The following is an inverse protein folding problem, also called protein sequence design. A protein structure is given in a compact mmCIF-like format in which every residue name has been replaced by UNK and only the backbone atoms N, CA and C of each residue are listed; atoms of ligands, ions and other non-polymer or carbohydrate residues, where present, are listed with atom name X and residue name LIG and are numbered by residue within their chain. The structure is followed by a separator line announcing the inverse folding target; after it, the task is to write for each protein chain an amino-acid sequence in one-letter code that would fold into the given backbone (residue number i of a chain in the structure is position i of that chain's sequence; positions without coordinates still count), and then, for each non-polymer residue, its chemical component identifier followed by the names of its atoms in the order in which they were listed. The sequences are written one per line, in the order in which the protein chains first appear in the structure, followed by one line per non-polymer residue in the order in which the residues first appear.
data_IF_872051353797
#
_entry.id   IF_872051353797
#
_cell.length_a   1.000
_cell.length_b   1.000
_cell.length_c   1.000
_cell.angle_alpha   90.00
_cell.angle_beta   90.00
_cell.angle_gamma   90.00
#
_symmetry.space_group_name_H-M   'P 1'
#
loop_
_entity.id
_entity.type
_entity.pdbx_description
1 polymer ?
#
# COMPACT_ATOMS: atom_id res chain seq x y z
N UNK A 1 -9.70 18.91 -15.97
CA UNK A 1 -8.66 18.53 -14.68
C UNK A 1 -9.15 17.51 -13.33
N UNK A 2 -9.32 16.76 -13.28
CA UNK A 2 -7.79 16.10 -12.69
C UNK A 2 -8.17 15.11 -12.63
N UNK A 3 -8.49 14.14 -13.35
CA UNK A 3 -8.75 12.68 -13.16
C UNK A 3 -7.18 11.34 -13.65
N UNK A 4 -6.57 11.88 -14.74
CA UNK A 4 -5.62 11.14 -15.06
C UNK A 4 -3.99 11.45 -14.06
N UNK A 5 -3.98 11.85 -12.85
CA UNK A 5 -3.08 11.72 -12.02
C UNK A 5 -3.33 10.53 -11.16
N UNK A 6 -4.98 10.26 -10.57
CA UNK A 6 -5.39 9.04 -9.38
C UNK A 6 -4.75 8.16 -9.80
N UNK A 7 -5.55 7.42 -10.91
CA UNK A 7 -5.06 6.02 -11.73
C UNK A 7 -3.64 5.92 -11.43
N UNK A 8 -2.92 6.52 -11.75
CA UNK A 8 -1.59 6.36 -11.83
C UNK A 8 -0.95 6.26 -10.82
N UNK A 9 -1.19 7.41 -9.97
CA UNK A 9 -0.34 7.21 -8.19
C UNK A 9 -0.59 5.83 -7.52
N UNK A 10 -2.34 5.20 -7.56
CA UNK A 10 -2.33 4.02 -6.90
C UNK A 10 -1.47 2.70 -7.79
N UNK A 11 -1.79 2.89 -9.10
CA UNK A 11 -0.61 1.70 -10.20
C UNK A 11 0.87 2.22 -9.70
N UNK A 12 1.13 3.09 -9.49
CA UNK A 12 2.87 2.77 -9.34
C UNK A 12 3.04 2.81 -8.15
N UNK A 13 2.66 2.47 -7.15
CA UNK A 13 2.38 2.04 -5.80
C UNK A 13 2.82 2.98 -4.49
N UNK A 14 2.09 3.82 -4.78
CA UNK A 14 3.09 5.31 -4.31
C UNK A 14 1.64 5.26 -3.31
N UNK A 15 0.74 5.09 -3.19
CA UNK A 15 0.19 4.57 -2.05
C UNK A 15 -0.61 3.29 -1.99
N UNK A 16 -0.41 2.32 -0.75
CA UNK A 16 -1.45 0.99 -0.59
C UNK A 16 -2.18 1.62 0.01
N UNK A 17 -3.27 1.32 -1.05
CA UNK A 17 -4.57 1.29 -0.93
C UNK A 17 -5.62 0.09 -1.33
N UNK A 18 -6.00 -0.40 -0.94
CA UNK A 18 -7.37 -2.03 -1.36
C UNK A 18 -7.64 -2.41 -0.60
N UNK A 19 -8.19 -3.43 -0.98
CA UNK A 19 -7.91 -5.15 -0.98
C UNK A 19 -6.33 -5.58 -0.55
N UNK A 20 -5.82 -6.89 -0.24
CA UNK A 20 -4.97 -7.39 -0.13
C UNK A 20 -4.11 -7.75 -1.69
N UNK A 21 -5.24 -8.20 -2.74
CA UNK A 21 -4.52 -8.14 -3.67
C UNK A 21 -4.06 -7.47 -4.33
N UNK A 22 -4.75 -6.14 -4.13
CA UNK A 22 -4.73 -4.74 -4.80
C UNK A 22 -3.27 -4.50 -4.49
N UNK A 23 -3.32 -4.49 -2.91
CA UNK A 23 -2.04 -3.68 -2.45
C UNK A 23 -0.82 -4.82 -3.00
N UNK A 24 -0.82 -5.95 -2.93
CA UNK A 24 0.29 -6.82 -3.35
C UNK A 24 0.53 -6.84 -5.07
N UNK A 25 -0.25 -6.14 -6.26
CA UNK A 25 -0.04 -5.35 -7.16
C UNK A 25 0.96 -4.20 -7.04
N UNK A 26 0.95 -3.27 -6.02
CA UNK A 26 1.20 -1.98 -6.06
C UNK A 26 2.48 -2.36 -5.36
N UNK A 27 3.39 -2.95 -4.47
CA UNK A 27 4.00 -3.32 -4.17
C UNK A 27 5.54 -4.01 -5.24
N UNK A 28 4.61 -5.07 -6.28
CA UNK A 28 4.80 -5.26 -7.15
C UNK A 28 5.15 -4.10 -8.22
N UNK A 29 4.54 -3.47 -8.82
CA UNK A 29 5.15 -2.46 -9.09
C UNK A 29 5.99 -1.81 -8.73
N UNK A 30 6.37 -1.34 -7.58
CA UNK A 30 7.05 -0.45 -6.96
C UNK A 30 8.61 -1.19 -6.88
N UNK A 31 8.73 -2.12 -6.33
CA UNK A 31 9.58 -2.77 -6.63
C UNK A 31 10.45 -3.34 -7.70
N UNK A 32 9.38 -3.75 -8.80
CA UNK A 32 10.20 -3.71 -9.87
C UNK A 32 10.98 -2.33 -10.46
N UNK A 33 10.69 -0.98 -10.16
CA UNK A 33 11.14 0.06 -10.53
C UNK A 33 11.99 0.53 -9.56
N UNK A 34 11.66 0.25 -8.33
CA UNK A 34 13.28 0.95 -7.48
C UNK A 34 13.60 -0.40 -6.62
N UNK A 35 14.91 -0.09 -5.98
CA UNK A 35 15.59 -1.44 -5.18
C UNK A 35 14.77 -0.88 -3.75
N UNK A 36 13.51 -1.68 -3.12
CA UNK A 36 12.92 -1.32 -2.57
C UNK A 36 13.67 -2.30 -1.00
N UNK A 37 13.70 -1.60 -0.39
CA UNK A 37 14.30 -2.51 1.12
C UNK A 37 13.78 -2.17 2.66
N UNK A 38 13.30 -1.12 2.46
CA UNK A 38 11.99 -0.59 3.67
C UNK A 38 11.34 0.57 3.15
N UNK A 39 9.80 -0.08 3.85
CA UNK A 39 8.76 0.70 3.64
C UNK A 39 8.64 1.55 4.92
N UNK A 40 8.40 2.93 4.71
CA UNK A 40 8.12 3.60 5.95
C UNK A 40 6.71 4.05 4.88
N UNK A 41 5.17 3.24 5.75
CA UNK A 41 3.85 3.39 5.51
C UNK A 41 3.41 5.10 6.34
N UNK A 42 3.03 5.77 5.76
CA UNK A 42 2.34 6.46 6.75
C UNK A 42 0.85 6.41 6.99
N UNK A 43 0.42 6.21 7.95
CA UNK A 43 -1.19 5.63 8.60
C UNK A 43 -1.93 6.61 9.04
N UNK A 44 -2.84 6.68 9.44
CA UNK A 44 -3.90 7.55 10.39
C UNK A 44 -4.18 8.66 9.79
N UNK A 45 -4.21 8.77 8.35
CA UNK A 45 -4.71 10.15 7.24
C UNK A 45 -6.49 10.44 7.69
N UNK A 46 -6.33 11.26 8.80
CA UNK A 46 -7.90 11.70 9.45
C UNK A 46 -8.11 11.25 10.08
N UNK A 47 -9.55 11.27 10.53
CA UNK A 47 -10.55 10.22 11.51
C UNK A 47 -10.63 8.87 11.10
N UNK A 48 -9.60 8.05 11.47
CA UNK A 48 -9.92 6.70 11.12
C UNK A 48 -10.03 5.80 12.24
N UNK A 49 -11.09 4.91 12.39
CA UNK A 49 -11.45 4.28 14.03
C UNK A 49 -9.98 3.22 14.13
N UNK A 50 -9.34 3.06 15.37
CA UNK A 50 -7.94 2.88 15.95
C UNK A 50 -7.92 1.11 15.53
N UNK A 51 -9.13 0.30 15.40
CA UNK A 51 -9.41 -0.87 15.73
C UNK A 51 -9.46 -1.57 14.01
N UNK A 52 -10.22 -0.42 12.82
CA UNK A 52 -9.62 -0.60 11.61
C UNK A 52 -8.56 -0.95 10.99
N UNK A 53 -7.79 0.34 11.55
CA UNK A 53 -6.50 0.77 11.25
C UNK A 53 -5.54 -0.56 12.13
N UNK A 54 -5.09 -1.00 13.00
CA UNK A 54 -4.67 -2.18 13.83
C UNK A 54 -4.81 -3.60 12.82
N UNK A 55 -6.43 -3.99 12.25
CA UNK A 55 -6.44 -4.88 11.04
C UNK A 55 -5.73 -4.67 10.06
N UNK A 56 -6.20 -3.30 9.23
CA UNK A 56 -5.07 -2.71 7.97
C UNK A 56 -3.75 -3.66 8.52
N UNK A 57 -3.05 -3.07 9.49
CA UNK A 57 -1.70 -3.44 9.85
C UNK A 57 -1.17 -4.76 9.99
N UNK A 58 -2.01 -5.52 10.45
CA UNK A 58 -2.01 -7.05 10.87
C UNK A 58 -2.28 -7.46 9.09
N UNK A 59 -3.28 -7.16 8.33
CA UNK A 59 -3.23 -8.36 7.32
C UNK A 59 -1.84 -7.21 6.35
N UNK A 60 -1.26 -6.49 6.36
CA UNK A 60 -0.57 -6.47 5.93
C UNK A 60 0.83 -6.86 6.18
N UNK A 61 1.18 -6.70 7.32
CA UNK A 61 2.11 -7.64 8.23
C UNK A 61 2.42 -9.19 7.65
N UNK A 62 1.14 -9.73 7.69
CA UNK A 62 0.65 -11.11 7.33
C UNK A 62 0.48 -11.94 6.01
N UNK A 63 0.14 -11.05 5.32
CA UNK A 63 -0.89 -11.34 3.90
C UNK A 63 0.44 -10.56 2.84
N UNK A 64 0.83 -9.59 2.68
CA UNK A 64 1.42 -8.84 2.34
C UNK A 64 3.00 -8.75 2.03
N UNK A 65 3.48 -8.59 3.32
CA UNK A 65 4.88 -8.91 3.33
C UNK A 65 5.53 -9.74 3.42
N UNK A 66 4.86 -10.90 3.58
CA UNK A 66 5.91 -12.39 3.53
C UNK A 66 6.00 -12.38 2.05
N UNK A 67 5.14 -12.06 1.11
CA UNK A 67 5.18 -12.08 -0.58
C UNK A 67 6.81 -11.64 -1.29
N UNK A 68 6.76 -10.43 -0.28
CA UNK A 68 8.09 -9.22 -1.06
C UNK A 68 9.39 -9.37 0.15
N UNK A 69 9.28 -10.25 0.81
CA UNK A 69 10.67 -10.52 1.64
C UNK A 69 11.28 -11.50 1.16
#
# INVERSE_FOLDING_TARGET
EDNFAHENYLDMGYALVGTVDTVCRQMEALTKRLPVNWIFGWAYNGLLPHDKMMQTLELYATKVMPKFG
#
